data_IF_604240042572
#
_entry.id   IF_604240042572
#
_cell.length_a   1.000
_cell.length_b   1.000
_cell.length_c   1.000
_cell.angle_alpha   90.00
_cell.angle_beta   90.00
_cell.angle_gamma   90.00
#
_symmetry.space_group_name_H-M   'P 1'
#
loop_
_entity.id
_entity.type
_entity.pdbx_description
1 polymer ?
#
# COMPACT_ATOMS: atom_id res chain seq x y z
N UNK A 1 -42.22 3.20 -52.91
CA UNK A 1 -41.09 3.37 -52.64
C UNK A 1 -40.83 3.57 -50.92
N UNK A 2 -40.05 2.50 -50.71
CA UNK A 2 -39.37 1.74 -49.23
C UNK A 2 -38.09 3.00 -48.89
N UNK A 3 -37.93 3.70 -48.18
CA UNK A 3 -37.10 4.39 -47.72
C UNK A 3 -36.29 3.65 -47.03
N UNK A 4 -35.25 3.43 -46.98
CA UNK A 4 -34.59 2.31 -45.94
C UNK A 4 -33.07 3.31 -45.45
N UNK A 5 -33.52 3.33 -44.15
CA UNK A 5 -32.37 3.90 -43.24
C UNK A 5 -31.14 3.57 -42.76
N UNK A 6 -30.24 3.84 -43.24
CA UNK A 6 -28.74 3.25 -42.87
C UNK A 6 -28.22 4.08 -41.57
N UNK A 7 -28.94 3.57 -40.60
CA UNK A 7 -27.84 3.49 -39.13
C UNK A 7 -26.18 3.59 -39.13
N UNK A 8 -26.13 4.49 -39.19
CA UNK A 8 -24.54 4.42 -39.13
C UNK A 8 -24.32 4.34 -37.70
N UNK A 9 -23.58 2.87 -37.16
CA UNK A 9 -22.77 2.83 -36.06
C UNK A 9 -21.02 3.37 -36.12
N UNK A 10 -21.41 4.85 -34.63
CA UNK A 10 -19.89 5.12 -34.94
C UNK A 10 -19.32 4.38 -33.91
N UNK A 11 -18.42 3.38 -33.92
CA UNK A 11 -17.80 2.60 -33.19
C UNK A 11 -16.56 3.57 -32.95
N UNK A 12 -16.98 4.01 -31.69
CA UNK A 12 -15.59 4.90 -30.96
C UNK A 12 -14.53 4.01 -30.83
N UNK A 13 -13.36 4.19 -31.65
CA UNK A 13 -12.39 3.07 -31.15
C UNK A 13 -11.38 3.96 -29.64
N UNK A 14 -11.97 3.17 -29.08
CA UNK A 14 -10.91 3.10 -27.82
C UNK A 14 -9.65 3.17 -28.01
N UNK A 15 -9.09 3.94 -28.00
CA UNK A 15 -7.27 4.01 -28.15
C UNK A 15 -7.00 3.58 -26.50
N UNK A 16 -6.18 2.57 -26.35
CA UNK A 16 -5.73 2.07 -25.39
C UNK A 16 -4.70 3.11 -24.92
N UNK A 17 -5.22 4.18 -23.76
CA UNK A 17 -3.93 4.67 -23.53
C UNK A 17 -2.91 3.65 -22.81
N UNK A 18 -1.43 4.13 -23.42
CA UNK A 18 -0.72 3.42 -22.72
C UNK A 18 -0.63 3.97 -21.39
N UNK A 19 -0.15 2.94 -19.94
CA UNK A 19 0.39 3.74 -18.98
C UNK A 19 1.80 4.91 -18.89
N UNK A 20 1.60 5.61 -18.98
CA UNK A 20 2.63 6.69 -19.21
C UNK A 20 3.60 5.85 -18.28
N UNK A 21 4.74 5.89 -19.01
CA UNK A 21 6.16 5.95 -17.81
C UNK A 21 6.47 7.07 -17.50
N UNK A 22 6.93 7.43 -16.44
CA UNK A 22 6.98 8.57 -15.66
C UNK A 22 8.30 8.31 -15.47
N UNK A 23 9.29 8.69 -16.41
CA UNK A 23 10.75 8.71 -15.88
C UNK A 23 10.99 10.37 -15.00
N UNK A 24 10.26 10.97 -14.76
CA UNK A 24 10.53 11.85 -14.02
C UNK A 24 9.57 12.04 -12.79
N UNK A 25 10.08 12.28 -11.86
CA UNK A 25 9.19 12.44 -10.59
C UNK A 25 8.50 13.67 -10.49
N UNK A 26 8.60 14.70 -11.64
CA UNK A 26 7.65 15.79 -12.06
C UNK A 26 6.62 15.80 -12.44
N UNK A 27 5.61 15.74 -11.69
CA UNK A 27 4.08 15.88 -11.98
C UNK A 27 3.96 17.19 -12.29
N UNK A 28 4.26 18.18 -13.36
CA UNK A 28 4.24 19.41 -13.45
C UNK A 28 3.63 20.19 -12.65
N UNK A 29 3.67 20.00 -11.24
CA UNK A 29 2.55 20.98 -10.28
C UNK A 29 3.69 21.85 -9.51
N UNK A 30 5.02 22.79 -10.34
CA UNK A 30 5.80 23.16 -9.71
C UNK A 30 5.83 25.00 -9.21
N UNK A 31 4.27 25.26 -10.13
CA UNK A 31 3.99 26.59 -9.10
C UNK A 31 2.85 26.58 -8.23
N UNK A 32 2.55 26.54 -7.37
CA UNK A 32 1.44 27.17 -6.20
C UNK A 32 0.27 26.90 -6.51
N UNK A 33 -0.48 27.74 -7.44
CA UNK A 33 -0.95 27.90 -8.24
C UNK A 33 -1.64 26.77 -9.49
N UNK A 34 -0.71 25.65 -9.84
CA UNK A 34 -0.97 24.85 -10.73
C UNK A 34 -1.42 23.61 -10.13
N UNK A 35 -3.06 23.30 -10.74
CA UNK A 35 -3.46 22.45 -9.69
C UNK A 35 -3.42 21.24 -10.80
N UNK A 36 -3.17 19.94 -10.66
CA UNK A 36 -3.59 18.40 -11.44
C UNK A 36 -4.95 18.45 -10.86
N UNK A 37 -5.31 17.98 -12.16
CA UNK A 37 -7.26 17.46 -12.23
C UNK A 37 -7.08 16.19 -12.89
N UNK A 38 -7.60 15.44 -12.05
CA UNK A 38 -7.70 13.52 -12.72
C UNK A 38 -9.28 14.00 -12.45
N UNK A 39 -10.31 13.17 -13.92
CA UNK A 39 -11.40 13.02 -14.19
C UNK A 39 -11.73 11.63 -13.89
N UNK A 40 -12.46 11.11 -12.84
CA UNK A 40 -12.73 9.58 -12.41
C UNK A 40 -14.38 9.52 -12.43
N UNK A 41 -14.84 8.59 -12.96
CA UNK A 41 -16.33 8.13 -12.58
C UNK A 41 -17.38 9.37 -13.12
N UNK A 42 -16.99 10.40 -14.07
CA UNK A 42 -17.90 11.67 -14.14
C UNK A 42 -17.71 12.53 -12.80
N UNK A 43 -16.93 12.48 -11.92
CA UNK A 43 -16.02 13.40 -10.71
C UNK A 43 -15.00 13.90 -11.29
N UNK A 44 -14.80 15.35 -10.91
CA UNK A 44 -12.93 15.99 -11.09
C UNK A 44 -12.24 16.23 -9.54
N UNK A 45 -11.25 15.33 -9.60
CA UNK A 45 -10.57 15.86 -8.48
C UNK A 45 -9.46 16.62 -8.67
N UNK A 46 -9.22 17.57 -7.56
CA UNK A 46 -8.33 18.53 -8.37
C UNK A 46 -7.51 18.73 -6.76
N UNK A 47 -5.66 19.01 -7.15
CA UNK A 47 -4.83 18.66 -6.19
C UNK A 47 -4.78 20.39 -6.26
N UNK A 48 -4.87 20.84 -4.82
CA UNK A 48 -4.87 22.41 -4.65
C UNK A 48 -3.63 22.55 -4.07
N UNK A 49 -2.62 22.03 -4.14
CA UNK A 49 -1.29 22.02 -2.96
C UNK A 49 -1.37 21.67 -1.69
N UNK A 50 -0.15 21.54 -1.36
CA UNK A 50 0.43 21.56 0.07
C UNK A 50 -0.14 23.08 0.99
N UNK A 51 -1.06 22.46 2.49
CA UNK A 51 -1.64 23.14 2.98
C UNK A 51 -0.97 23.31 4.56
N UNK A 52 -0.18 22.10 4.87
CA UNK A 52 0.04 21.90 6.03
C UNK A 52 1.12 21.00 6.32
N UNK A 53 1.77 20.83 6.94
CA UNK A 53 3.24 19.95 7.53
C UNK A 53 2.49 19.98 8.99
N UNK A 54 3.56 18.44 9.75
CA UNK A 54 3.25 18.52 11.09
C UNK A 54 4.56 17.00 11.35
N UNK A 55 5.66 17.60 12.07
CA UNK A 55 6.51 16.56 12.52
C UNK A 55 6.54 15.95 13.82
N UNK A 56 6.20 15.00 14.17
CA UNK A 56 6.04 13.79 14.84
C UNK A 56 7.30 13.38 15.42
N UNK A 57 8.15 13.29 16.97
CA UNK A 57 9.46 12.94 17.52
C UNK A 57 9.67 11.30 17.25
N UNK A 58 10.43 11.20 16.85
CA UNK A 58 11.14 9.36 16.53
C UNK A 58 11.19 8.85 18.17
N UNK A 59 11.52 9.41 18.89
CA UNK A 59 11.60 9.70 20.06
C UNK A 59 10.85 9.56 21.21
N UNK A 60 9.36 9.26 20.80
CA UNK A 60 8.11 8.82 21.84
C UNK A 60 7.94 7.68 22.04
N UNK A 61 8.04 7.65 23.39
CA UNK A 61 7.79 6.12 23.84
C UNK A 61 6.22 5.90 24.14
N UNK A 62 5.36 4.42 23.45
CA UNK A 62 4.95 3.79 23.28
C UNK A 62 3.82 3.44 24.41
N UNK A 63 2.96 2.78 24.79
CA UNK A 63 2.27 2.29 26.09
C UNK A 63 3.03 0.74 26.36
N UNK A 64 3.45 0.09 25.53
CA UNK A 64 4.40 -0.85 25.73
C UNK A 64 6.19 -0.47 26.47
N UNK A 65 6.49 0.78 26.05
CA UNK A 65 7.58 1.31 26.69
C UNK A 65 8.73 0.90 25.52
N UNK A 66 8.33 0.95 24.35
CA UNK A 66 9.28 0.93 23.43
C UNK A 66 8.68 1.72 22.27
N UNK A 67 9.82 2.49 21.44
CA UNK A 67 10.01 3.91 20.56
C UNK A 67 8.62 3.14 19.51
N UNK A 68 7.79 4.49 19.42
CA UNK A 68 7.14 4.35 18.42
C UNK A 68 6.82 3.76 17.15
N UNK A 69 8.23 3.41 16.75
CA UNK A 69 8.06 2.70 15.51
C UNK A 69 7.66 3.96 13.99
N UNK A 70 7.31 3.17 13.16
CA UNK A 70 7.32 4.13 11.99
C UNK A 70 5.27 4.00 12.02
N UNK A 71 5.32 4.79 11.03
CA UNK A 71 4.05 5.08 10.32
C UNK A 71 3.86 4.18 9.06
N UNK A 72 3.82 3.04 8.63
CA UNK A 72 4.01 1.78 7.58
C UNK A 72 2.77 2.07 7.05
N UNK A 73 1.04 2.34 8.11
CA UNK A 73 -0.08 2.82 7.37
C UNK A 73 -0.39 3.68 8.38
N UNK A 74 -1.23 4.33 7.95
CA UNK A 74 -2.17 5.09 8.86
C UNK A 74 -4.19 5.34 8.60
N UNK A 75 -4.88 5.70 9.01
CA UNK A 75 -6.36 6.49 8.92
C UNK A 75 -6.93 6.73 9.82
N UNK A 76 -7.27 8.01 8.84
CA UNK A 76 -8.13 8.43 10.11
C UNK A 76 -9.28 8.21 10.37
N UNK A 77 -9.57 8.16 11.36
CA UNK A 77 -11.34 7.35 11.78
C UNK A 77 -12.48 8.86 11.28
N UNK A 78 -13.47 8.83 10.15
CA UNK A 78 -14.06 9.71 9.50
C UNK A 78 -15.49 9.97 10.49
N UNK A 79 -15.93 8.94 11.38
CA UNK A 79 -16.69 9.07 12.34
C UNK A 79 -16.10 10.21 13.63
N UNK A 80 -14.96 10.56 13.51
CA UNK A 80 -14.29 11.54 14.37
C UNK A 80 -13.97 12.93 13.78
N UNK A 81 -13.34 12.57 12.26
CA UNK A 81 -13.26 14.08 11.48
C UNK A 81 -14.26 14.80 11.74
N UNK A 82 -13.73 16.31 12.34
CA UNK A 82 -14.65 17.62 12.01
C UNK A 82 -14.03 19.02 12.43
N UNK A 83 -14.23 19.81 10.98
CA UNK A 83 -13.98 21.13 10.81
C UNK A 83 -14.88 21.63 12.54
N UNK A 84 -13.79 22.25 13.07
CA UNK A 84 -13.89 23.41 14.40
C UNK A 84 -14.45 24.75 13.68
N UNK A 85 -14.99 25.71 14.25
CA UNK A 85 -15.68 26.71 14.77
C UNK A 85 -14.16 27.93 14.23
N UNK A 86 -13.42 27.68 14.20
CA UNK A 86 -11.82 28.27 14.15
C UNK A 86 -11.40 28.07 12.71
N UNK A 87 -12.15 26.92 12.34
CA UNK A 87 -10.88 26.81 10.89
C UNK A 87 -10.24 25.55 10.58
N UNK A 88 -10.19 25.06 12.11
CA UNK A 88 -8.94 23.94 12.33
C UNK A 88 -9.75 22.51 12.02
N UNK A 89 -9.39 21.97 11.98
CA UNK A 89 -9.44 20.05 12.40
C UNK A 89 -9.38 19.00 13.18
N UNK A 90 -10.37 18.60 13.33
CA UNK A 90 -9.80 17.68 14.61
C UNK A 90 -10.05 16.25 14.51
N UNK A 91 -9.76 14.77 14.89
CA UNK A 91 -10.36 13.49 14.79
C UNK A 91 -8.97 12.55 15.62
N UNK A 92 -9.03 11.62 15.33
CA UNK A 92 -8.46 10.64 15.83
C UNK A 92 -7.88 9.39 14.65
N UNK A 93 -6.24 9.91 14.69
CA UNK A 93 -5.86 8.52 13.73
C UNK A 93 -5.35 7.51 14.35
N UNK A 94 -5.47 6.36 13.19
CA UNK A 94 -4.82 5.04 13.82
C UNK A 94 -3.42 5.20 13.15
N UNK A 95 -2.35 4.88 13.60
CA UNK A 95 -0.77 4.21 12.45
C UNK A 95 -1.07 2.70 13.20
N UNK A 96 -0.21 1.90 12.20
CA UNK A 96 0.54 0.71 12.39
C UNK A 96 1.65 0.78 11.75
N UNK A 97 2.41 0.73 12.90
CA UNK A 97 3.93 0.30 12.54
C UNK A 97 4.35 -0.69 12.08
N UNK A 98 5.01 -0.63 10.87
CA UNK A 98 5.85 -2.56 10.91
C UNK A 98 6.57 -2.92 12.01
N UNK A 99 7.53 -3.88 11.61
CA UNK A 99 8.21 -4.29 12.77
C UNK A 99 8.89 -3.34 13.54
N UNK A 100 8.63 -2.09 13.53
CA UNK A 100 9.70 -1.16 14.35
C UNK A 100 10.93 -0.46 13.72
N UNK A 101 11.54 -0.96 15.30
CA UNK A 101 13.10 -0.89 15.07
C UNK A 101 13.58 -2.35 14.48
N UNK A 102 13.22 -3.18 14.04
CA UNK A 102 13.51 -4.84 14.43
C UNK A 102 13.57 -4.82 12.75
N UNK A 103 14.77 -4.16 12.05
CA UNK A 103 15.20 -4.29 10.44
C UNK A 103 15.84 -5.68 10.03
N UNK A 104 16.06 -6.31 11.08
CA UNK A 104 16.80 -7.91 10.87
C UNK A 104 15.64 -8.97 11.12
N UNK A 105 14.68 -8.27 11.58
CA UNK A 105 13.49 -9.33 12.36
C UNK A 105 13.87 -10.23 13.28
N UNK A 106 14.61 -9.91 14.16
CA UNK A 106 15.42 -10.49 15.32
C UNK A 106 14.70 -10.25 16.75
N UNK A 107 13.97 -9.37 16.88
CA UNK A 107 13.58 -8.82 18.11
C UNK A 107 11.72 -8.69 18.12
N UNK A 108 11.57 -9.48 19.51
CA UNK A 108 10.55 -9.97 19.73
C UNK A 108 9.41 -8.63 20.57
N UNK A 109 9.09 -7.87 19.05
CA UNK A 109 8.24 -6.24 18.52
C UNK A 109 7.07 -6.87 18.65
N UNK A 110 5.86 -6.83 19.62
CA UNK A 110 4.60 -7.07 19.56
C UNK A 110 3.80 -6.16 18.39
N UNK A 111 3.25 -6.22 17.10
CA UNK A 111 2.37 -6.26 16.75
C UNK A 111 1.23 -4.97 16.98
N UNK A 112 1.04 -3.83 17.06
CA UNK A 112 0.48 -2.85 17.39
C UNK A 112 -0.04 -1.53 16.64
N UNK A 113 -1.45 -1.28 16.79
CA UNK A 113 -1.81 -0.16 16.64
C UNK A 113 -2.13 1.22 17.44
N UNK A 114 -1.46 2.25 16.73
CA UNK A 114 -1.04 3.56 17.62
C UNK A 114 -2.77 4.01 17.54
N UNK A 115 -3.21 4.54 18.94
CA UNK A 115 -3.98 5.65 18.55
C UNK A 115 -4.17 6.79 18.65
N UNK A 116 -4.03 7.95 17.86
CA UNK A 116 -3.49 9.61 18.04
C UNK A 116 -4.76 10.17 18.26
N UNK A 117 -4.87 11.14 18.94
CA UNK A 117 -5.18 12.54 18.44
C UNK A 117 -5.10 13.50 17.54
N UNK A 118 -5.43 13.85 16.63
CA UNK A 118 -5.36 14.67 15.38
C UNK A 118 -5.52 15.98 16.04
N UNK A 119 -4.60 16.90 15.22
CA UNK A 119 -4.94 18.45 15.24
C UNK A 119 -4.55 18.61 13.92
N UNK A 120 -5.54 19.58 12.77
CA UNK A 120 -4.63 20.12 11.45
C UNK A 120 -5.59 21.69 11.61
N UNK A 121 -4.48 22.65 11.09
CA UNK A 121 -4.59 24.10 10.72
C UNK A 121 -4.15 24.14 9.68
N UNK A 122 -5.14 23.96 8.46
CA UNK A 122 -4.18 24.32 7.46
C UNK A 122 -4.18 25.87 6.64
N UNK A 123 -2.69 26.21 6.59
CA UNK A 123 -2.46 27.63 5.64
C UNK A 123 -2.06 27.48 4.65
N UNK A 124 -2.61 28.23 4.04
CA UNK A 124 -3.78 28.36 2.85
C UNK A 124 -2.49 29.25 1.69
N UNK A 125 -1.95 30.57 2.69
CA UNK A 125 -1.20 31.50 2.71
C UNK A 125 0.79 31.19 2.95
N UNK A 126 0.53 29.95 3.04
CA UNK A 126 1.88 29.34 3.94
C UNK A 126 3.24 29.95 2.89
N UNK A 127 4.05 30.41 3.60
CA UNK A 127 5.53 30.69 2.51
C UNK A 127 6.56 30.82 3.84
N UNK A 128 7.45 29.79 3.57
CA UNK A 128 8.55 29.33 4.31
C UNK A 128 8.24 29.42 5.98
N UNK A 129 6.83 28.80 5.98
CA UNK A 129 6.43 28.64 7.36
C UNK A 129 6.97 27.76 8.17
N UNK A 130 7.22 27.11 9.22
CA UNK A 130 7.24 26.63 9.99
C UNK A 130 6.16 25.09 10.05
N UNK A 131 6.87 23.98 9.91
CA UNK A 131 6.03 22.69 9.81
C UNK A 131 5.59 22.47 11.32
N UNK A 132 4.03 22.99 11.99
CA UNK A 132 2.87 23.09 12.89
C UNK A 132 1.69 23.09 12.38
N UNK A 133 1.30 23.18 11.44
CA UNK A 133 0.04 23.10 10.83
C UNK A 133 -0.47 21.47 11.29
N UNK A 134 0.03 20.75 11.75
CA UNK A 134 -0.23 19.26 11.85
C UNK A 134 -0.33 18.75 12.89
N UNK A 135 -0.74 18.43 14.12
CA UNK A 135 0.02 17.60 15.38
C UNK A 135 -0.51 16.30 15.76
N UNK A 136 0.01 15.94 16.23
CA UNK A 136 -0.27 14.34 16.45
C UNK A 136 0.39 13.98 18.24
N UNK A 137 -0.85 13.48 18.70
CA UNK A 137 -0.38 12.86 20.24
C UNK A 137 -0.43 11.61 20.36
N UNK A 138 -0.56 10.84 21.38
CA UNK A 138 -0.27 9.69 21.35
C UNK A 138 -1.40 9.00 22.41
N UNK A 139 -2.61 8.61 22.16
CA UNK A 139 -3.34 8.23 22.96
C UNK A 139 -3.64 6.86 23.74
N UNK A 140 -3.41 6.27 22.94
CA UNK A 140 -3.25 4.46 23.33
C UNK A 140 -2.32 3.38 22.01
N UNK A 141 -1.88 2.64 23.05
CA UNK A 141 -1.67 1.24 22.06
C UNK A 141 -2.01 0.45 22.05
N UNK A 142 -2.59 -0.38 21.20
CA UNK A 142 -3.20 -1.42 21.42
C UNK A 142 -2.39 -2.44 20.62
N UNK A 143 -2.02 -3.27 21.19
CA UNK A 143 -0.88 -4.59 21.47
C UNK A 143 -2.27 -5.72 20.27
N UNK A 144 -1.82 -6.10 19.57
CA UNK A 144 -2.39 -7.62 18.67
C UNK A 144 -1.67 -8.09 18.96
N UNK A 145 -3.11 -9.52 19.45
CA UNK A 145 -3.02 -10.98 20.07
C UNK A 145 -3.54 -11.68 19.27
N UNK A 146 -3.39 -13.36 19.31
CA UNK A 146 -3.91 -14.09 18.78
C UNK A 146 -5.52 -14.28 19.10
N UNK A 147 -6.11 -15.08 19.37
CA UNK A 147 -7.22 -15.99 19.58
C UNK A 147 -7.10 -16.23 21.12
N UNK A 148 -6.36 -16.42 21.22
CA UNK A 148 -5.81 -16.56 23.09
C UNK A 148 -5.20 -16.09 23.65
N UNK A 149 -5.23 -14.78 23.43
CA UNK A 149 -4.77 -13.17 23.86
C UNK A 149 -3.04 -13.47 23.92
N UNK A 150 -2.28 -14.03 23.09
CA UNK A 150 -1.04 -14.35 23.67
C UNK A 150 -0.43 -13.20 22.15
N UNK A 151 0.20 -12.36 23.20
CA UNK A 151 0.71 -11.12 21.88
C UNK A 151 1.40 -11.76 20.76
N UNK A 152 1.16 -11.12 19.84
CA UNK A 152 2.26 -11.21 18.37
C UNK A 152 3.67 -11.03 18.62
N UNK A 153 4.89 -11.00 17.69
CA UNK A 153 5.92 -11.12 17.34
C UNK A 153 6.45 -10.37 15.76
N UNK A 154 6.92 -9.79 15.70
CA UNK A 154 7.68 -9.30 14.92
C UNK A 154 9.37 -10.22 14.28
N UNK A 155 9.48 -11.08 15.28
CA UNK A 155 10.69 -12.24 14.70
C UNK A 155 10.25 -12.68 13.34
N UNK A 156 11.48 -12.85 12.48
CA UNK A 156 10.95 -13.52 11.13
C UNK A 156 10.48 -14.60 11.44
N UNK A 157 9.87 -15.00 10.43
CA UNK A 157 8.99 -16.21 10.86
C UNK A 157 9.86 -17.88 10.61
N UNK A 158 9.82 -18.86 11.35
CA UNK A 158 10.39 -19.66 11.68
C UNK A 158 9.28 -21.36 11.50
N UNK A 159 8.39 -21.00 11.22
CA UNK A 159 7.31 -22.10 10.58
C UNK A 159 5.89 -21.29 10.21
N UNK A 160 4.88 -21.91 10.32
CA UNK A 160 3.32 -21.94 10.28
C UNK A 160 2.26 -22.43 11.00
N UNK A 161 1.46 -22.22 10.92
CA UNK A 161 0.37 -22.71 11.61
C UNK A 161 -1.23 -22.69 10.70
N UNK A 162 -2.02 -23.21 11.04
CA UNK A 162 -3.40 -23.53 10.39
C UNK A 162 -4.13 -22.40 11.17
N UNK A 163 -4.94 -21.65 10.65
CA UNK A 163 -5.90 -20.67 11.40
C UNK A 163 -7.23 -20.90 10.25
N UNK A 164 -8.53 -21.28 10.41
CA UNK A 164 -9.69 -20.73 9.73
C UNK A 164 -9.76 -21.89 8.13
N UNK A 165 -8.90 -22.89 8.28
CA UNK A 165 -8.79 -23.78 7.24
C UNK A 165 -7.32 -23.30 6.72
N UNK A 166 -6.72 -21.76 6.30
CA UNK A 166 -5.55 -21.72 5.92
C UNK A 166 -4.34 -21.89 6.29
N UNK A 167 -3.49 -22.88 5.78
CA UNK A 167 -2.09 -23.50 6.83
C UNK A 167 -0.89 -22.63 6.53
N UNK A 168 -0.79 -20.96 6.47
CA UNK A 168 0.29 -20.57 5.88
C UNK A 168 0.25 -19.35 6.73
N UNK A 169 -0.39 -19.31 8.29
CA UNK A 169 -0.12 -17.74 8.93
C UNK A 169 1.27 -18.17 9.84
N UNK A 170 2.30 -17.09 9.95
CA UNK A 170 3.20 -17.00 10.00
C UNK A 170 3.93 -16.88 11.26
N UNK A 171 4.74 -18.00 11.92
CA UNK A 171 4.81 -18.75 13.49
C UNK A 171 6.35 -18.07 13.41
N UNK A 172 6.92 -17.71 14.59
CA UNK A 172 8.13 -17.47 15.16
C UNK A 172 8.27 -17.95 16.93
N UNK A 173 8.81 -18.78 17.50
CA UNK A 173 8.73 -19.24 18.67
C UNK A 173 7.28 -19.52 19.34
N UNK A 174 6.65 -20.09 18.67
CA UNK A 174 5.56 -20.33 19.07
C UNK A 174 4.32 -19.44 18.99
N UNK A 175 4.54 -18.14 18.90
CA UNK A 175 3.84 -16.68 18.54
C UNK A 175 3.31 -16.45 17.10
N UNK A 176 2.46 -15.96 16.24
CA UNK A 176 1.96 -15.63 15.40
C UNK A 176 3.21 -14.42 14.90
N UNK A 177 3.68 -14.62 13.90
CA UNK A 177 4.64 -13.55 13.42
C UNK A 177 3.99 -12.78 12.44
N UNK A 178 4.09 -11.54 12.72
CA UNK A 178 3.61 -10.38 11.69
C UNK A 178 4.65 -8.87 11.47
N UNK A 179 4.21 -8.46 10.34
CA UNK A 179 4.74 -7.58 9.42
C UNK A 179 4.11 -6.88 8.98
N UNK A 180 3.11 -6.05 9.80
CA UNK A 180 2.08 -5.01 9.72
C UNK A 180 2.18 -3.94 8.99
N UNK A 181 1.83 -4.02 7.90
CA UNK A 181 2.09 -3.08 6.66
C UNK A 181 0.75 -1.88 6.35
N UNK A 182 -0.24 -2.79 6.32
CA UNK A 182 -1.53 -1.81 6.09
C UNK A 182 -2.10 -1.84 6.90
N UNK A 183 -3.52 -0.84 6.87
CA UNK A 183 -4.31 -0.61 8.43
C UNK A 183 -5.97 -0.09 7.16
N UNK A 184 -6.49 -0.75 7.84
CA UNK A 184 -7.90 -0.19 7.43
C UNK A 184 -9.65 -0.60 8.78
N UNK A 185 -10.11 0.52 8.70
CA UNK A 185 -10.55 0.20 9.86
C UNK A 185 -12.16 0.49 9.32
N UNK A 186 -13.00 -0.61 10.66
CA UNK A 186 -14.40 -0.83 9.78
C UNK A 186 -15.50 0.05 11.00
N UNK A 187 -16.67 -0.23 10.33
CA UNK A 187 -17.46 1.24 10.81
C UNK A 187 -18.01 0.33 12.51
N UNK A 188 -17.64 -0.67 12.71
CA UNK A 188 -17.82 -1.24 14.54
C UNK A 188 -16.96 -0.78 15.43
N UNK A 189 -15.63 -0.49 14.67
CA UNK A 189 -14.39 0.34 15.00
C UNK A 189 -13.31 -1.27 15.14
N UNK A 190 -13.44 -2.12 14.41
CA UNK A 190 -12.48 -3.49 14.46
C UNK A 190 -11.70 -2.59 12.97
N UNK A 191 -10.48 -3.89 13.14
CA UNK A 191 -9.46 -3.65 11.94
C UNK A 191 -9.32 -4.32 10.90
N UNK A 192 -8.96 -4.23 9.78
CA UNK A 192 -8.29 -4.92 8.86
C UNK A 192 -6.95 -4.83 8.93
N UNK A 193 -5.72 -5.55 9.25
CA UNK A 193 -4.15 -5.22 9.55
C UNK A 193 -3.96 -6.46 8.09
N UNK A 194 -2.80 -5.63 7.37
CA UNK A 194 -2.48 -6.94 5.99
C UNK A 194 -0.79 -7.18 6.83
N UNK A 195 -0.41 -8.07 6.02
CA UNK A 195 0.80 -8.66 6.36
C UNK A 195 1.81 -9.07 5.80
N UNK A 196 3.22 -8.64 5.58
CA UNK A 196 3.72 -8.90 4.77
C UNK A 196 5.21 -10.50 4.38
N UNK A 197 4.71 -11.00 6.05
CA UNK A 197 5.61 -12.04 6.18
C UNK A 197 4.30 -13.18 5.61
N UNK A 198 3.08 -13.10 5.64
CA UNK A 198 1.89 -14.38 5.22
C UNK A 198 1.52 -13.73 3.51
N UNK A 199 1.64 -12.41 3.08
CA UNK A 199 0.40 -11.75 2.26
C UNK A 199 -0.84 -11.86 2.92
N UNK A 200 -1.08 -11.83 4.13
CA UNK A 200 -2.53 -11.92 4.42
C UNK A 200 -2.92 -10.95 5.26
N UNK A 201 -4.20 -10.87 5.79
CA UNK A 201 -5.06 -10.01 6.32
C UNK A 201 -5.94 -10.36 7.46
N UNK A 202 -5.66 -10.18 8.40
CA UNK A 202 -5.82 -10.43 9.62
C UNK A 202 -7.11 -8.87 10.23
N UNK A 203 -8.36 -9.92 10.27
CA UNK A 203 -9.29 -9.14 10.95
C UNK A 203 -9.21 -8.83 12.84
N UNK A 204 -9.24 -7.92 13.26
CA UNK A 204 -8.62 -7.57 14.53
C UNK A 204 -9.26 -7.22 15.59
N UNK A 205 -9.79 -7.05 16.15
CA UNK A 205 -11.26 -6.41 17.43
C UNK A 205 -10.14 -5.22 17.95
N UNK A 206 -11.29 -3.92 17.90
CA UNK A 206 -11.05 -2.81 17.94
C UNK A 206 -10.47 -2.62 19.87
N UNK A 207 -10.05 -3.87 20.24
CA UNK A 207 -8.95 -4.34 21.45
C UNK A 207 -7.43 -5.06 21.40
N UNK A 208 -7.35 -5.20 19.95
CA UNK A 208 -6.59 -5.99 19.80
C UNK A 208 -6.72 -7.27 19.31
N UNK A 209 -7.56 -8.02 19.77
CA UNK A 209 -7.67 -9.82 19.02
C UNK A 209 -7.79 -10.01 17.68
N UNK A 210 -7.20 -10.75 17.42
CA UNK A 210 -7.93 -11.46 16.36
C UNK A 210 -9.11 -12.30 16.35
N UNK A 211 -9.70 -11.85 15.05
CA UNK A 211 -11.06 -12.31 15.08
C UNK A 211 -11.31 -13.13 13.68
N UNK A 212 -10.23 -13.22 13.06
CA UNK A 212 -9.99 -14.12 11.56
C UNK A 212 -9.16 -13.72 10.22
N UNK A 213 -8.76 -14.61 9.40
CA UNK A 213 -8.06 -14.12 8.27
C UNK A 213 -8.60 -14.35 7.02
N UNK A 214 -7.98 -13.05 6.00
CA UNK A 214 -8.50 -13.58 5.16
C UNK A 214 -7.54 -14.08 4.42
N UNK A 215 -7.49 -15.46 3.59
CA UNK A 215 -6.81 -16.02 2.67
C UNK A 215 -6.41 -15.27 0.97
N UNK A 216 -5.89 -15.24 0.99
CA UNK A 216 -5.17 -14.62 -0.01
C UNK A 216 -5.20 -15.53 -1.22
N UNK A 217 -5.32 -15.02 -2.66
CA UNK A 217 -5.47 -15.94 -4.01
C UNK A 217 -3.52 -16.95 -3.55
N UNK A 218 -3.45 -18.30 -4.09
CA UNK A 218 -2.93 -18.55 -4.53
C UNK A 218 -1.72 -18.25 -5.21
N UNK A 219 -2.25 -17.34 -6.03
CA UNK A 219 -1.03 -16.44 -7.30
C UNK A 219 0.13 -15.30 -6.09
N UNK A 220 -0.16 -15.07 -5.10
CA UNK A 220 0.68 -14.31 -4.13
C UNK A 220 1.29 -15.13 -3.13
N UNK A 221 1.10 -16.93 -2.79
CA UNK A 221 1.60 -17.37 -1.76
C UNK A 221 3.15 -17.70 -2.35
N UNK A 222 3.85 -17.45 -1.71
CA UNK A 222 5.57 -17.93 -2.12
C UNK A 222 5.72 -19.14 -2.80
N UNK A 223 6.23 -19.79 -3.94
CA UNK A 223 6.29 -21.24 -4.11
C UNK A 223 8.00 -21.45 -4.35
N UNK A 224 8.31 -22.24 -4.37
CA UNK A 224 9.78 -22.39 -4.02
C UNK A 224 9.77 -24.16 -4.80
N UNK A 225 10.65 -24.78 -5.41
CA UNK A 225 11.52 -25.45 -6.51
C UNK A 225 12.10 -26.40 -5.42
N UNK A 226 11.77 -27.36 -5.22
CA UNK A 226 12.55 -28.42 -4.41
C UNK A 226 12.09 -28.61 -2.84
N UNK A 227 11.67 -27.43 -2.54
CA UNK A 227 11.39 -27.80 -0.81
C UNK A 227 10.16 -28.61 -0.58
N UNK A 228 10.31 -29.26 0.34
CA UNK A 228 9.28 -30.29 0.54
C UNK A 228 8.92 -29.53 1.97
N UNK A 229 8.01 -29.65 2.07
CA UNK A 229 6.96 -28.55 3.32
C UNK A 229 6.26 -27.23 3.21
N UNK A 230 6.28 -26.44 4.31
CA UNK A 230 5.98 -25.03 4.11
C UNK A 230 6.87 -24.22 3.20
N UNK A 231 6.10 -23.59 2.26
CA UNK A 231 6.77 -22.69 1.31
C UNK A 231 6.90 -20.77 1.31
N UNK A 232 5.85 -20.86 2.72
CA UNK A 232 5.20 -19.90 2.91
C UNK A 232 5.70 -18.53 3.09
N UNK A 233 6.67 -18.42 3.59
CA UNK A 233 7.76 -17.29 4.11
C UNK A 233 9.09 -17.23 3.39
N UNK A 234 9.26 -15.75 3.37
CA UNK A 234 10.76 -15.72 2.94
C UNK A 234 11.06 -14.50 4.03
N UNK A 235 12.21 -14.42 4.67
CA UNK A 235 12.56 -13.42 5.94
C UNK A 235 13.25 -12.38 5.04
N UNK A 236 13.74 -11.09 5.75
CA UNK A 236 14.60 -10.14 5.69
C UNK A 236 15.89 -10.81 5.40
N UNK A 237 16.32 -11.91 6.53
CA UNK A 237 17.25 -12.87 6.31
C UNK A 237 17.61 -13.91 5.11
N UNK A 238 16.39 -14.45 4.62
CA UNK A 238 16.08 -15.13 3.93
C UNK A 238 16.26 -16.64 4.15
N UNK A 239 15.82 -17.32 5.01
CA UNK A 239 16.15 -18.72 5.89
C UNK A 239 15.51 -19.29 5.88
N UNK A 240 14.26 -19.33 5.37
CA UNK A 240 13.11 -20.08 6.07
C UNK A 240 13.20 -21.04 4.63
N UNK A 241 13.23 -21.13 3.16
CA UNK A 241 12.77 -21.58 2.19
C UNK A 241 14.24 -22.13 1.73
N UNK A 242 14.11 -23.62 1.59
CA UNK A 242 15.20 -24.53 0.36
C UNK A 242 14.36 -24.25 -0.64
N UNK A 243 15.39 -23.68 -1.26
CA UNK A 243 15.20 -24.04 -3.11
C UNK A 243 15.31 -22.64 -3.54
N UNK A 244 15.04 -22.48 -5.17
CA UNK A 244 14.39 -21.44 -5.56
C UNK A 244 13.18 -20.59 -5.68
N UNK A 245 12.66 -19.50 -5.48
CA UNK A 245 11.49 -19.22 -5.62
C UNK A 245 11.42 -18.91 -6.86
N UNK A 246 9.74 -19.45 -7.04
CA UNK A 246 9.34 -19.26 -8.78
C UNK A 246 7.92 -18.88 -9.08
N UNK A 247 7.17 -18.48 -7.89
CA UNK A 247 5.93 -18.14 -7.49
C UNK A 247 5.93 -17.09 -6.23
N UNK A 248 4.77 -16.15 -6.47
CA UNK A 248 4.31 -15.71 -5.48
C UNK A 248 4.76 -14.35 -5.44
N UNK A 249 4.65 -13.98 -3.74
CA UNK A 249 5.15 -12.67 -3.44
C UNK A 249 6.70 -12.75 -3.07
N UNK A 250 7.52 -11.39 -3.52
CA UNK A 250 8.63 -11.41 -3.08
C UNK A 250 8.91 -11.28 -1.57
N UNK A 251 10.28 -11.82 -1.27
CA UNK A 251 11.28 -11.26 -0.16
C UNK A 251 10.77 -10.18 0.45
N UNK A 252 10.25 -9.55 1.35
CA UNK A 252 10.32 -8.12 1.88
C UNK A 252 9.70 -7.01 1.31
N UNK A 253 8.01 -8.34 0.38
CA UNK A 253 7.17 -7.19 -0.70
C UNK A 253 6.38 -7.94 -1.06
N UNK A 254 5.63 -7.87 0.41
CA UNK A 254 4.42 -8.84 0.81
C UNK A 254 2.71 -8.35 0.39
N UNK A 255 2.00 -8.46 1.41
CA UNK A 255 0.88 -6.93 1.63
C UNK A 255 0.70 -6.40 2.23
N UNK A 256 1.48 -5.08 1.39
CA UNK A 256 1.93 -4.04 1.58
C UNK A 256 0.23 -2.88 1.81
N UNK A 257 -0.49 -3.03 1.46
CA UNK A 257 -1.55 -2.41 1.49
C UNK A 257 -3.33 -3.03 1.61
N UNK A 258 -3.48 -2.36 2.67
CA UNK A 258 -5.11 -2.42 2.39
C UNK A 258 -6.04 -1.24 2.56
N UNK A 259 -7.11 -1.40 2.16
CA UNK A 259 -8.01 -0.73 2.65
C UNK A 259 -9.79 -1.00 2.40
N UNK A 260 -11.01 -0.27 3.48
CA UNK A 260 -12.31 -0.61 2.69
C UNK A 260 -13.08 0.54 1.87
N UNK A 261 -13.56 -0.20 1.25
CA UNK A 261 -14.71 1.24 -0.02
C UNK A 261 -15.57 1.63 1.24
N UNK A 262 -15.87 3.04 1.25
CA UNK A 262 -16.57 3.87 1.61
C UNK A 262 -17.68 3.57 2.69
N UNK A 263 -18.56 2.11 1.39
CA UNK A 263 -19.48 1.67 1.85
C UNK A 263 -19.42 0.62 2.88
N UNK A 264 -18.15 0.32 3.46
CA UNK A 264 -17.73 -0.83 4.26
C UNK A 264 -17.83 -2.37 3.57
N UNK A 265 -18.02 -2.36 2.36
CA UNK A 265 -18.56 -3.22 1.72
C UNK A 265 -17.89 -4.29 1.03
N UNK A 266 -16.54 -3.66 0.39
CA UNK A 266 -15.60 -3.79 0.00
C UNK A 266 -14.22 -3.80 0.42
N UNK A 267 -13.07 -4.95 0.46
CA UNK A 267 -11.65 -4.79 1.66
C UNK A 267 -11.11 -4.97 0.12
N UNK A 268 -10.25 -3.83 -0.19
CA UNK A 268 -9.09 -4.06 -1.35
C UNK A 268 -7.84 -4.50 -0.59
N UNK A 269 -6.71 -4.96 -1.34
CA UNK A 269 -5.89 -5.61 -0.57
C UNK A 269 -4.74 -5.44 -1.77
N UNK A 270 -3.56 -4.72 -2.15
CA UNK A 270 -2.77 -4.71 -3.00
C UNK A 270 -1.36 -5.22 -2.43
N UNK A 271 -0.75 -5.86 -3.41
CA UNK A 271 0.49 -6.37 -3.13
C UNK A 271 1.97 -5.24 -3.74
N UNK A 272 3.07 -5.52 -2.82
CA UNK A 272 3.89 -4.14 -2.72
C UNK A 272 4.65 -4.33 -4.11
N UNK A 273 4.69 -5.14 -4.92
CA UNK A 273 5.54 -5.19 -6.34
C UNK A 273 4.87 -6.27 -7.36
N UNK A 274 5.26 -6.63 -8.27
CA UNK A 274 5.02 -7.64 -9.19
C UNK A 274 5.64 -9.28 -8.44
N UNK A 275 4.99 -10.29 -8.72
CA UNK A 275 5.16 -11.55 -8.11
C UNK A 275 6.48 -11.77 -8.80
N UNK A 276 6.67 -13.17 -8.24
CA UNK A 276 8.12 -14.07 -8.95
C UNK A 276 7.40 -14.44 -10.41
N UNK A 277 6.59 -14.58 -10.89
CA UNK A 277 6.16 -15.24 -11.76
C UNK A 277 5.68 -14.35 -12.94
N UNK A 278 5.08 -12.99 -12.30
CA UNK A 278 5.16 -11.70 -13.30
C UNK A 278 6.69 -11.42 -13.74
N UNK A 279 7.37 -11.03 -12.84
CA UNK A 279 9.06 -10.96 -13.27
C UNK A 279 10.02 -12.21 -13.13
N UNK A 280 9.93 -13.16 -14.32
CA UNK A 280 11.38 -14.06 -14.22
C UNK A 280 12.31 -13.35 -14.21
N UNK A 281 12.86 -12.26 -14.74
CA UNK A 281 14.22 -11.90 -14.70
C UNK A 281 14.43 -11.36 -13.58
N UNK A 282 13.77 -11.46 -12.63
CA UNK A 282 13.78 -10.87 -11.30
C UNK A 282 14.67 -9.16 -11.20
N UNK A 283 14.73 -8.60 -12.31
CA UNK A 283 15.15 -7.48 -12.33
C UNK A 283 14.37 -6.20 -11.45
N UNK A 284 14.51 -5.40 -11.15
CA UNK A 284 14.00 -4.41 -10.24
C UNK A 284 13.07 -3.21 -11.49
N UNK A 285 13.36 -3.02 -12.50
CA UNK A 285 12.23 -2.32 -13.15
C UNK A 285 11.04 -3.37 -14.02
N UNK A 286 11.40 -5.05 -13.89
CA UNK A 286 10.63 -5.57 -14.15
C UNK A 286 9.38 -6.16 -13.26
N UNK A 287 9.50 -5.31 -11.98
CA UNK A 287 8.42 -5.25 -10.51
C UNK A 287 7.31 -4.66 -11.35
N UNK A 288 6.62 -4.20 -12.48
CA UNK A 288 5.89 -3.32 -12.69
C UNK A 288 4.32 -3.70 -12.15
N UNK A 289 4.58 -5.03 -12.72
CA UNK A 289 2.39 -5.63 -12.45
C UNK A 289 2.27 -6.16 -11.16
N UNK A 290 1.38 -5.29 -10.32
CA UNK A 290 1.32 -6.30 -8.72
C UNK A 290 0.07 -6.16 -9.31
N UNK A 291 -0.66 -7.24 -7.81
CA UNK A 291 -1.43 -7.84 -8.02
C UNK A 291 -2.62 -7.30 -6.59
N UNK A 292 -4.05 -6.38 -7.31
CA UNK A 292 -5.05 -5.75 -6.18
C UNK A 292 -5.58 -7.67 -6.09
N UNK A 293 -6.32 -7.55 -4.74
CA UNK A 293 -7.68 -8.36 -4.64
C UNK A 293 -8.58 -7.46 -3.90
N UNK A 294 -9.64 -7.80 -4.58
CA UNK A 294 -11.07 -7.03 -3.87
C UNK A 294 -12.08 -8.42 -3.47
N UNK A 295 -12.51 -8.10 -1.77
CA UNK A 295 -13.22 -9.01 -1.17
C UNK A 295 -14.47 -8.60 -0.85
N UNK A 296 -15.45 -9.44 -0.93
CA UNK A 296 -16.64 -8.62 -0.06
C UNK A 296 -16.97 -8.86 1.24
N UNK A 297 -16.49 -8.40 2.14
CA UNK A 297 -16.79 -8.20 3.45
C UNK A 297 -18.11 -7.98 4.05
N UNK A 298 -18.97 -7.65 3.44
CA UNK A 298 -20.43 -7.13 3.66
C UNK A 298 -21.23 -7.93 4.76
N UNK A 299 -21.06 -9.47 4.74
CA UNK A 299 -21.67 -10.62 4.74
C UNK A 299 -21.00 -11.43 5.89
N UNK A 300 -19.93 -11.88 5.64
CA UNK A 300 -18.54 -12.44 6.14
C UNK A 300 -17.63 -11.43 6.48
N UNK A 301 -17.32 -10.85 7.19
CA UNK A 301 -15.69 -10.32 7.74
C UNK A 301 -13.95 -10.93 6.69
N UNK A 302 -14.42 -12.35 7.08
CA UNK A 302 -13.34 -13.04 6.84
C UNK A 302 -13.19 -13.74 5.48
N UNK A 303 -13.83 -13.48 4.43
CA UNK A 303 -13.92 -14.30 3.00
C UNK A 303 -12.63 -14.90 2.71
N UNK A 304 -12.85 -16.22 2.29
CA UNK A 304 -11.98 -17.26 1.39
C UNK A 304 -11.11 -17.06 0.31
N UNK A 305 -12.45 -16.01 -0.73
CA UNK A 305 -12.17 -15.73 -2.43
C UNK A 305 -12.73 -14.44 -2.21
N UNK A 306 -11.52 -13.62 -3.17
CA UNK A 306 -11.55 -12.53 -3.41
C UNK A 306 -13.07 -12.58 -4.68
N UNK A 307 -13.87 -11.56 -4.94
CA UNK A 307 -14.32 -11.27 -5.61
C UNK A 307 -14.21 -10.48 -7.34
N UNK A 308 -13.03 -9.61 -6.57
CA UNK A 308 -11.85 -9.57 -7.77
C UNK A 308 -10.49 -9.82 -8.00
N UNK A 309 -9.89 -9.95 -9.02
CA UNK A 309 -8.71 -9.92 -8.90
C UNK A 309 -7.85 -8.65 -10.39
N UNK A 310 -7.23 -8.27 -9.75
CA UNK A 310 -6.92 -7.34 -10.79
C UNK A 310 -5.23 -7.04 -11.14
N UNK A 311 -4.62 -6.69 -12.56
CA UNK A 311 -3.59 -6.78 -12.57
C UNK A 311 -3.58 -4.75 -12.49
N UNK A 312 -2.23 -4.25 -11.49
CA UNK A 312 -1.80 -3.08 -11.66
C UNK A 312 -0.50 -2.29 -11.71
N UNK A 313 -0.35 -1.70 -12.87
CA UNK A 313 0.71 -1.44 -13.62
C UNK A 313 1.31 -0.28 -12.42
N UNK A 314 2.53 -0.46 -11.74
CA UNK A 314 3.59 0.80 -10.76
C UNK A 314 4.16 0.93 -12.37
N UNK A 315 4.38 3.06 -11.58
CA UNK A 315 5.28 3.60 -11.96
C UNK A 315 6.85 3.01 -12.50
N UNK A 316 7.62 3.68 -12.90
CA UNK A 316 8.95 3.57 -13.21
C UNK A 316 9.65 4.57 -12.92
N UNK A 317 10.96 5.23 -12.47
CA UNK A 317 11.79 5.98 -12.15
C UNK A 317 13.35 5.80 -12.38
N UNK A 318 13.99 6.63 -12.54
CA UNK A 318 15.73 6.73 -12.60
C UNK A 318 15.83 6.72 -11.04
N UNK A 319 16.43 5.56 -10.42
CA UNK A 319 16.75 5.32 -9.06
C UNK A 319 17.87 6.77 -8.51
N UNK A 320 18.73 6.91 -9.61
CA UNK A 320 19.82 7.86 -9.47
C UNK A 320 19.90 9.46 -9.44
N UNK A 321 18.26 9.68 -10.32
CA UNK A 321 17.95 11.06 -10.13
C UNK A 321 18.87 11.57 -10.95
N UNK A 322 19.40 11.43 -11.99
CA UNK A 322 20.51 11.71 -13.23
C UNK A 322 19.58 12.36 -14.53
N UNK A 323 18.51 12.14 -14.36
CA UNK A 323 17.88 12.31 -15.83
C UNK A 323 17.99 11.32 -16.85
N UNK A 324 18.76 9.99 -16.41
CA UNK A 324 18.75 8.69 -17.34
C UNK A 324 17.27 8.01 -17.37
N UNK A 325 17.59 6.86 -18.02
CA UNK A 325 16.12 6.08 -18.06
C UNK A 325 15.80 5.47 -17.00
N UNK A 326 14.44 4.78 -16.73
CA UNK A 326 13.80 4.55 -15.42
C UNK A 326 14.47 3.19 -15.65
N UNK A 327 14.63 2.79 -14.56
CA UNK A 327 15.83 1.18 -14.04
C UNK A 327 15.01 0.81 -12.96
N UNK A 328 13.70 1.18 -12.32
CA UNK A 328 12.94 1.04 -11.17
C UNK A 328 11.58 0.71 -11.33
N UNK A 329 10.96 0.23 -10.78
CA UNK A 329 9.64 0.14 -10.50
C UNK A 329 9.22 0.77 -9.21
N UNK A 330 8.35 1.59 -8.87
CA UNK A 330 8.16 2.36 -7.76
C UNK A 330 7.30 1.56 -7.00
N UNK A 331 7.63 1.04 -6.29
CA UNK A 331 6.58 -0.15 -4.95
C UNK A 331 5.70 0.74 -4.20
N UNK A 332 4.29 0.28 -4.80
CA UNK A 332 3.86 1.09 -3.58
C UNK A 332 3.04 0.69 -2.20
N UNK A 333 3.14 1.50 -1.34
CA UNK A 333 3.42 1.04 0.48
C UNK A 333 1.69 1.71 0.67
N UNK A 334 1.19 2.04 0.46
CA UNK A 334 -0.06 2.47 0.72
C UNK A 334 -1.48 2.52 -0.51
N UNK A 335 -3.35 2.05 -0.06
CA UNK A 335 -3.79 2.56 -0.81
C UNK A 335 -5.47 3.45 -0.29
N UNK A 336 -5.93 3.94 -0.77
CA UNK A 336 -6.74 4.32 -0.50
C UNK A 336 -8.36 4.66 -1.27
N UNK A 337 -9.26 3.75 -0.31
CA UNK A 337 -10.36 3.03 -1.98
C UNK A 337 -11.34 4.16 -1.62
N UNK A 338 -11.94 4.89 -3.44
CA UNK A 338 -12.68 5.26 -3.06
C UNK A 338 -14.21 5.16 -3.38
N UNK A 339 -14.16 3.64 -4.04
CA UNK A 339 -15.35 3.12 -4.83
C UNK A 339 -14.89 1.49 -4.90
N UNK A 340 -16.01 0.77 -5.06
CA UNK A 340 -15.43 -0.72 -5.50
C UNK A 340 -14.50 -0.81 -6.92
N UNK A 341 -14.82 0.27 -7.61
CA UNK A 341 -13.89 0.02 -8.39
C UNK A 341 -12.85 1.17 -8.94
N UNK A 342 -12.48 1.87 -7.97
CA UNK A 342 -11.59 3.01 -8.26
C UNK A 342 -10.95 3.20 -6.80
N UNK A 343 -9.69 3.61 -6.68
CA UNK A 343 -8.42 3.88 -5.35
C UNK A 343 -7.52 4.54 -5.30
N UNK A 344 -6.88 4.82 -4.60
CA UNK A 344 -5.58 6.06 -4.88
C UNK A 344 -4.33 5.33 -4.07
N UNK A 345 -3.04 4.97 -4.81
CA UNK A 345 -2.43 4.47 -4.61
C UNK A 345 -0.99 5.28 -4.13
N UNK A 346 -0.07 5.23 -3.18
CA UNK A 346 1.20 6.00 -3.40
C UNK A 346 2.29 4.83 -3.77
N UNK A 347 2.56 5.37 -4.52
CA UNK A 347 4.00 4.64 -5.20
C UNK A 347 5.59 5.62 -4.98
N UNK A 348 6.52 4.76 -4.21
CA UNK A 348 7.69 5.35 -4.06
C UNK A 348 8.55 4.89 -4.41
N UNK A 349 9.39 5.58 -4.48
CA UNK A 349 11.39 4.48 -4.23
C UNK A 349 11.58 4.23 -2.85
N UNK A 350 12.49 3.89 -2.59
CA UNK A 350 13.13 3.34 -1.47
C UNK A 350 14.47 4.04 -0.75
N UNK A 351 14.39 5.54 -1.74
CA UNK A 351 15.57 6.21 -0.85
C UNK A 351 14.89 7.46 -0.03
N UNK A 352 16.10 7.70 0.72
CA UNK A 352 16.00 9.01 1.68
C UNK A 352 16.17 8.07 3.19
N UNK A 353 15.93 8.94 4.47
CA UNK A 353 15.92 8.39 5.97
C UNK A 353 15.67 7.01 6.26
N UNK A 354 15.85 6.71 6.52
CA UNK A 354 15.00 5.37 7.38
C UNK A 354 15.45 4.01 6.47
N UNK A 355 15.81 4.23 5.30
CA UNK A 355 15.80 3.11 3.89
C UNK A 355 17.22 2.63 4.32
N UNK A 356 17.55 1.41 3.42
CA UNK A 356 18.43 0.65 3.43
C UNK A 356 19.50 1.77 2.44
N UNK A 357 19.26 2.45 1.88
CA UNK A 357 20.31 3.33 0.97
C UNK A 357 20.12 4.82 0.97
N UNK A 358 20.45 5.48 2.03
CA UNK A 358 20.50 6.46 3.17
C UNK A 358 21.33 7.52 1.80
N UNK A 359 22.14 7.25 0.83
CA UNK A 359 23.07 7.84 0.19
C UNK A 359 22.45 8.24 -1.44
N UNK A 360 21.19 7.96 -1.56
CA UNK A 360 20.52 8.44 -3.05
C UNK A 360 19.33 9.27 -2.68
N UNK A 361 19.25 10.48 -3.83
CA UNK A 361 18.27 11.51 -3.68
C UNK A 361 17.19 10.78 -3.63
N UNK A 362 15.91 11.52 -2.77
CA UNK A 362 14.66 11.20 -3.09
C UNK A 362 14.42 11.66 -4.51
N UNK A 363 13.25 10.60 -5.19
CA UNK A 363 13.42 10.98 -6.59
C UNK A 363 11.94 10.77 -7.13
N UNK A 364 11.32 10.05 -6.18
CA UNK A 364 9.80 8.81 -6.69
C UNK A 364 9.21 9.06 -5.78
N UNK A 365 8.05 10.17 -5.54
CA UNK A 365 6.93 9.84 -4.19
C UNK A 365 5.59 10.14 -5.32
N UNK A 366 4.60 9.48 -5.50
CA UNK A 366 3.64 9.91 -6.51
C UNK A 366 2.42 9.38 -5.79
N UNK A 367 1.26 10.37 -5.39
CA UNK A 367 -0.13 9.60 -5.63
C UNK A 367 -0.77 9.33 -6.72
N UNK A 368 -1.36 8.38 -6.67
CA UNK A 368 -2.39 8.16 -8.21
C UNK A 368 -3.48 7.71 -8.22
N UNK A 369 -4.23 8.20 -9.24
CA UNK A 369 -5.81 7.35 -9.11
C UNK A 369 -5.54 6.03 -10.00
N UNK A 370 -6.60 5.19 -9.45
CA UNK A 370 -6.54 3.78 -10.19
C UNK A 370 -7.86 3.84 -10.77
N UNK A 371 -8.26 3.04 -12.04
CA UNK A 371 -9.28 2.49 -12.27
C UNK A 371 -9.57 1.00 -12.27
N UNK A 372 -10.22 0.40 -11.85
CA UNK A 372 -10.84 -0.96 -12.30
C UNK A 372 -11.63 -0.65 -13.72
N UNK A 373 -12.60 0.00 -13.69
CA UNK A 373 -13.30 0.31 -15.49
C UNK A 373 -12.44 -0.06 -16.32
N UNK A 374 -12.77 -1.25 -17.44
CA UNK A 374 -12.09 -2.29 -18.11
C UNK A 374 -11.27 -3.17 -17.61
N UNK A 375 -10.95 -3.49 -16.86
CA UNK A 375 -9.66 -4.07 -16.20
C UNK A 375 -10.27 -5.30 -16.19
N UNK A 376 -9.63 -6.60 -17.03
CA UNK A 376 -9.57 -8.14 -16.43
C UNK A 376 -10.11 -8.44 -15.29
N UNK A 377 -11.04 -8.80 -14.72
CA UNK A 377 -10.96 -9.82 -14.02
C UNK A 377 -10.54 -11.06 -13.89
N UNK A 378 -9.63 -11.42 -13.27
CA UNK A 378 -9.00 -12.81 -13.20
C UNK A 378 -9.67 -13.35 -11.69
N UNK A 379 -10.24 -12.89 -11.18
CA UNK A 379 -10.57 -13.92 -9.99
C UNK A 379 -11.49 -15.19 -10.53
N UNK A 380 -10.81 -16.02 -9.78
CA UNK A 380 -11.34 -17.56 -10.02
C UNK A 380 -11.02 -18.38 -11.51
N UNK A 381 -10.05 -17.58 -12.08
CA UNK A 381 -9.16 -18.32 -13.07
C UNK A 381 -7.53 -18.88 -12.64
N UNK A 382 -7.18 -19.59 -13.73
CA UNK A 382 -5.65 -19.69 -13.30
C UNK A 382 -4.77 -18.90 -12.61
N UNK A 383 -5.16 -17.80 -12.95
CA UNK A 383 -4.16 -16.14 -12.82
C UNK A 383 -4.06 -15.86 -11.37
N UNK A 384 -5.62 -16.64 -10.90
CA UNK A 384 -5.97 -16.24 -9.01
C UNK A 384 -5.60 -17.72 -8.63
N UNK A 385 -5.68 -18.81 -9.11
CA UNK A 385 -5.78 -19.83 -8.22
C UNK A 385 -4.44 -20.97 -8.20
N UNK A 386 -3.55 -20.02 -9.04
CA UNK A 386 -2.76 -21.00 -9.70
C UNK A 386 -1.25 -20.16 -9.69
N UNK A 387 -0.38 -20.21 -10.42
CA UNK A 387 1.03 -19.54 -10.28
C UNK A 387 1.14 -19.09 -12.20
N UNK A 388 -0.24 -18.94 -12.79
CA UNK A 388 0.01 -18.86 -14.32
C UNK A 388 0.25 -17.19 -14.00
N UNK A 389 1.55 -17.29 -14.97
CA UNK A 389 1.84 -14.89 -14.91
C UNK A 389 0.59 -14.47 -15.78
N UNK A 390 0.56 -13.30 -15.18
CA UNK A 390 -0.29 -12.17 -16.19
C UNK A 390 0.66 -11.01 -16.60
N UNK A 391 1.74 -11.15 -16.86
CA UNK A 391 2.68 -10.27 -17.31
C UNK A 391 4.72 -11.30 -17.39
N UNK A 392 5.38 -10.61 -18.04
CA UNK A 392 6.76 -10.56 -18.37
C UNK A 392 7.45 -9.70 -18.03
N UNK A 393 7.61 -9.29 -17.18
CA UNK A 393 8.07 -8.01 -16.39
C UNK A 393 8.23 -6.81 -17.12
N UNK A 394 9.25 -5.99 -18.24
CA UNK A 394 8.97 -5.00 -18.89
C UNK A 394 8.30 -5.11 -20.08
N UNK A 395 8.30 -6.54 -20.49
CA UNK A 395 7.21 -6.52 -21.58
C UNK A 395 6.01 -6.48 -21.72
N UNK A 396 5.22 -6.18 -20.85
CA UNK A 396 4.41 -6.03 -20.97
C UNK A 396 3.01 -7.26 -19.77
N UNK A 397 1.65 -6.74 -20.04
CA UNK A 397 0.67 -8.09 -19.74
C UNK A 397 0.27 -9.30 -21.24
N UNK A 398 0.07 -10.23 -20.51
CA UNK A 398 0.15 -11.59 -21.31
C UNK A 398 -1.20 -11.59 -21.74
N UNK A 399 -1.41 -12.34 -22.95
CA UNK A 399 -2.89 -12.89 -23.11
C UNK A 399 -4.21 -12.06 -22.93
N UNK A 400 -3.87 -11.03 -24.00
CA UNK A 400 -4.94 -9.65 -24.00
C UNK A 400 -5.55 -9.38 -22.51
N UNK A 401 -4.71 -9.83 -21.31
CA UNK A 401 -5.47 -8.98 -20.15
C UNK A 401 -4.84 -7.61 -20.26
N UNK A 402 -5.77 -6.68 -19.52
CA UNK A 402 -5.82 -5.14 -19.73
C UNK A 402 -5.68 -5.11 -17.83
N UNK A 403 -4.45 -4.24 -17.69
CA UNK A 403 -4.14 -3.89 -16.76
C UNK A 403 -5.35 -2.07 -16.02
N UNK A 404 -5.31 -2.56 -14.84
CA UNK A 404 -6.07 -1.46 -14.30
C UNK A 404 -5.62 -0.09 -14.90
N UNK A 405 -6.23 1.42 -15.27
CA UNK A 405 -5.19 2.48 -15.57
C UNK A 405 -4.98 2.73 -14.16
N UNK A 406 -3.60 3.78 -14.72
CA UNK A 406 -3.44 4.25 -13.21
C UNK A 406 -3.01 5.85 -14.08
N UNK A 407 -3.16 6.86 -13.41
CA UNK A 407 -2.99 8.38 -13.79
C UNK A 407 -2.57 8.84 -12.41
N UNK A 408 -1.37 9.40 -12.84
CA UNK A 408 -0.86 10.64 -11.61
C UNK A 408 -1.40 11.64 -10.97
N UNK A 409 -1.48 11.85 -9.96
CA UNK A 409 -2.16 12.78 -9.46
C UNK A 409 -1.20 14.00 -8.43
N UNK A 410 -0.59 13.22 -7.53
CA UNK A 410 -0.20 14.21 -6.67
C UNK A 410 1.56 13.61 -6.63
N UNK A 411 2.52 14.65 -7.16
CA UNK A 411 3.68 14.58 -6.66
C UNK A 411 4.33 15.06 -5.41
N UNK A 412 4.34 14.65 -4.31
CA UNK A 412 5.04 14.28 -2.58
C UNK A 412 6.20 15.49 -2.70
N UNK A 413 7.19 15.43 -3.85
CA UNK A 413 8.39 16.06 -3.83
C UNK A 413 8.32 17.20 -4.76
N UNK A 414 7.21 17.58 -4.49
CA UNK A 414 7.02 19.20 -5.20
C UNK A 414 7.64 19.94 -4.55
N UNK A 415 8.74 20.84 -5.06
CA UNK A 415 10.10 21.34 -4.27
C UNK A 415 9.37 22.71 -3.88
N UNK A 416 8.52 23.37 -4.95
CA UNK A 416 7.37 24.44 -4.83
C UNK A 416 6.72 24.37 -3.73
N UNK A 417 5.98 23.57 -3.35
CA UNK A 417 5.02 22.88 -2.13
C UNK A 417 5.57 22.87 -0.91
N UNK A 418 6.82 22.12 -0.89
CA UNK A 418 7.56 21.65 0.26
C UNK A 418 8.25 23.10 0.74
N UNK A 419 9.24 23.88 -0.21
CA UNK A 419 9.36 25.42 0.18
C UNK A 419 8.33 26.16 1.19
N UNK A 420 6.93 26.07 0.39
CA UNK A 420 6.10 27.08 1.17
C UNK A 420 5.93 26.61 2.78
N UNK A 421 6.54 25.49 3.39
CA UNK A 421 6.34 24.59 4.88
C UNK A 421 8.38 24.74 5.11
N UNK A 422 9.37 25.26 4.47
CA UNK A 422 10.61 25.33 5.04
C UNK A 422 11.25 23.65 4.53
N UNK A 423 10.51 23.11 4.21
CA UNK A 423 11.31 21.80 3.53
C UNK A 423 11.85 21.91 2.30
N UNK A 424 13.30 21.76 2.34
CA UNK A 424 14.24 22.01 1.62
C UNK A 424 14.78 20.11 1.30
N UNK A 425 14.45 19.93 0.13
CA UNK A 425 14.92 18.47 -0.57
C UNK A 425 16.56 18.07 -0.63
N UNK A 426 17.34 19.62 -0.89
CA UNK A 426 18.49 19.34 -1.59
C UNK A 426 19.32 19.67 -0.23
N UNK A 427 18.75 19.80 0.79
CA UNK A 427 19.41 19.85 2.43
C UNK A 427 19.31 17.88 2.66
N UNK A 428 20.42 17.25 2.06
CA UNK A 428 20.49 16.12 2.71
C UNK A 428 19.42 15.43 3.89
N UNK A 429 19.17 14.60 3.86
CA UNK A 429 18.60 13.75 5.01
C UNK A 429 19.14 14.09 6.77
N UNK A 430 19.53 14.77 6.61
CA UNK A 430 20.42 15.16 8.23
C UNK A 430 19.73 15.58 9.00
N UNK A 431 18.40 16.46 9.02
CA UNK A 431 17.67 17.26 9.25
C UNK A 431 15.55 17.16 9.61
N UNK A 432 15.62 15.85 9.43
CA UNK A 432 14.20 15.30 10.01
C UNK A 432 14.30 14.73 10.94
#
# INVERSE_FOLDING_TARGET
MRHLTRSLLLSAAVTPLFAANYDSPFLDNTAPTISTTVSLGGQNFVNQGLVGVGVFATNVIDGRGDTFGSFSSFKVDHNTWRKNSNGSYSGTLYTLPDRGYNVAGLIAYPARIQQMALSFTPDYTANNVSQTQLTLSLQRTITITDFAGQTTTAVDPTGATTLQGFSNVATAGGKFAIDGEGLAIRADGSFYVSDEYGATVYHVSKTGQMLGVITPPQALLPQFTGASGYSGFTTASGAIATGVQTGGRRDNQGMEAVDLTPDGRHLMTLLQSATRQDNPADNNQGRLFTRLSVYDVSNNPTPTSPVGHYVVELPTFDRDGTGGSADRAAAQSEIVALSPTSFLVLSRDGNGNGSGDNNRPLVFKTVSFVTLTGATNLAGTSYATGYTPVANGISGTLDGIVAAQVTPFVNLLNPTQLARFGIDMNVGAEGS
#
